data_IF_207518685855
#
_entry.id   IF_207518685855
#
_cell.length_a   1.000
_cell.length_b   1.000
_cell.length_c   1.000
_cell.angle_alpha   90.00
_cell.angle_beta   90.00
_cell.angle_gamma   90.00
#
_symmetry.space_group_name_H-M   'P 1'
#
loop_
_entity.id
_entity.type
_entity.pdbx_description
1 polymer ?
#
# COMPACT_ATOMS: atom_id res chain seq x y z
N UNK A 1 11.15 1.20 -19.30
CA UNK A 1 11.05 2.50 -19.47
C UNK A 1 9.97 2.28 -18.33
N UNK A 2 8.54 1.37 -17.83
CA UNK A 2 8.17 1.20 -16.69
C UNK A 2 8.78 1.26 -15.41
N UNK A 3 9.61 -0.08 -15.47
CA UNK A 3 10.49 -0.17 -14.26
C UNK A 3 11.50 0.96 -13.24
N UNK A 4 11.75 2.08 -14.87
CA UNK A 4 12.48 3.12 -14.32
C UNK A 4 11.82 4.18 -13.69
N UNK A 5 10.26 4.13 -14.08
CA UNK A 5 9.58 5.35 -13.99
C UNK A 5 9.11 5.12 -12.03
N UNK A 6 8.92 3.38 -12.01
CA UNK A 6 8.39 3.11 -10.57
C UNK A 6 9.71 3.26 -9.51
N UNK A 7 11.12 3.08 -10.16
CA UNK A 7 12.28 3.02 -9.58
C UNK A 7 12.30 4.53 -8.57
N UNK A 8 12.17 5.50 -9.59
CA UNK A 8 12.18 6.87 -9.45
C UNK A 8 10.81 7.33 -8.32
N UNK A 9 9.96 6.95 -8.28
CA UNK A 9 8.85 7.26 -7.52
C UNK A 9 9.16 6.56 -6.22
N UNK A 10 9.85 5.47 -5.97
CA UNK A 10 10.55 4.95 -4.40
C UNK A 10 11.96 5.25 -3.76
N UNK A 11 12.51 6.37 -4.94
CA UNK A 11 13.47 6.74 -4.62
C UNK A 11 13.46 7.79 -3.63
N UNK A 12 12.25 8.68 -2.97
CA UNK A 12 11.94 9.35 -2.18
C UNK A 12 11.36 8.91 -1.19
N UNK A 13 11.88 8.94 0.29
CA UNK A 13 11.32 8.69 1.26
C UNK A 13 9.69 9.30 1.73
N UNK A 14 8.93 8.30 2.61
CA UNK A 14 7.33 8.56 2.70
C UNK A 14 7.52 10.10 3.10
N UNK A 15 8.32 10.07 4.37
CA UNK A 15 9.06 11.25 5.21
C UNK A 15 8.82 12.62 4.37
N UNK A 16 9.63 12.34 3.32
CA UNK A 16 10.45 13.76 2.30
C UNK A 16 9.03 14.11 1.25
N UNK A 17 8.64 13.03 0.81
CA UNK A 17 7.45 13.16 0.27
C UNK A 17 6.18 13.84 0.78
N UNK A 18 5.89 13.57 2.34
CA UNK A 18 4.98 14.28 2.64
C UNK A 18 5.05 15.77 3.18
N UNK A 19 6.55 16.00 3.49
CA UNK A 19 7.33 17.54 4.25
C UNK A 19 6.44 18.47 2.53
N UNK A 20 6.97 17.70 1.52
CA UNK A 20 6.87 18.72 0.33
C UNK A 20 5.51 18.45 -0.20
N UNK A 21 4.57 17.73 0.21
CA UNK A 21 2.81 17.85 -0.14
C UNK A 21 2.45 18.38 0.74
N UNK A 22 2.51 18.56 2.16
CA UNK A 22 2.39 19.61 3.10
C UNK A 22 2.05 21.02 2.78
N UNK A 23 3.49 21.33 2.07
CA UNK A 23 3.05 22.68 1.56
C UNK A 23 3.05 23.00 0.46
N UNK A 24 2.03 22.08 -0.55
CA UNK A 24 0.96 22.43 -1.27
C UNK A 24 -0.28 22.05 -1.25
N UNK A 25 -0.48 20.98 -0.55
CA UNK A 25 -2.10 20.82 -0.01
C UNK A 25 -2.24 21.04 1.11
N UNK A 26 -1.69 21.26 1.78
CA UNK A 26 -1.66 21.53 3.37
C UNK A 26 -1.87 20.69 4.41
N UNK A 27 -1.65 20.69 5.83
CA UNK A 27 -2.21 19.74 6.63
C UNK A 27 -3.37 19.38 6.90
N UNK A 28 -3.73 18.05 5.71
CA UNK A 28 -4.95 17.61 6.28
C UNK A 28 -4.75 16.36 5.61
N UNK A 29 -6.10 14.95 6.06
CA UNK A 29 -6.08 13.93 5.32
C UNK A 29 -5.60 13.96 4.39
N UNK A 30 -5.95 14.30 3.12
CA UNK A 30 -5.79 14.52 1.80
C UNK A 30 -4.32 14.11 1.35
N UNK A 31 -3.55 15.32 1.98
CA UNK A 31 -2.12 14.76 1.89
C UNK A 31 -1.05 13.24 2.34
N UNK A 32 -2.03 12.88 3.34
CA UNK A 32 -1.78 11.92 3.78
C UNK A 32 -2.16 10.47 2.93
N UNK A 33 -2.91 10.53 2.50
CA UNK A 33 -4.01 9.63 0.93
C UNK A 33 -2.65 9.78 0.12
N UNK A 34 -2.73 10.96 -0.22
CA UNK A 34 -1.65 10.81 -1.99
C UNK A 34 -0.03 10.74 -1.42
N UNK A 35 0.21 11.07 0.40
CA UNK A 35 1.72 10.55 0.37
C UNK A 35 1.68 9.31 0.25
N UNK A 36 1.06 8.60 0.57
CA UNK A 36 0.71 7.03 0.88
C UNK A 36 0.43 6.21 -0.34
N UNK A 37 -0.38 6.68 -0.99
CA UNK A 37 -0.43 6.12 -2.22
C UNK A 37 0.45 6.74 -3.30
N UNK A 38 1.25 7.52 -3.75
CA UNK A 38 2.07 7.63 -4.50
C UNK A 38 3.17 6.88 -4.18
N UNK A 39 3.48 7.21 -3.07
CA UNK A 39 4.92 5.67 -2.92
C UNK A 39 4.18 4.68 -2.55
N UNK A 40 3.02 3.76 -2.57
CA UNK A 40 2.27 2.54 -2.96
C UNK A 40 2.54 2.25 -4.39
N UNK A 41 2.22 3.43 -5.38
CA UNK A 41 2.13 2.93 -6.46
C UNK A 41 3.24 2.41 -7.15
N UNK A 42 4.45 2.67 -6.63
CA UNK A 42 5.89 2.50 -7.16
C UNK A 42 6.17 1.03 -6.70
N UNK A 43 5.94 1.19 -5.42
CA UNK A 43 6.41 -0.27 -5.07
C UNK A 43 5.16 -1.46 -5.23
N UNK A 44 3.94 -1.35 -6.15
CA UNK A 44 2.91 -2.45 -5.90
C UNK A 44 3.30 -2.24 -7.46
N UNK A 45 3.25 -1.03 -8.14
CA UNK A 45 3.83 -2.12 -9.55
C UNK A 45 5.07 -2.68 -9.66
N UNK A 46 5.92 -2.58 -9.44
CA UNK A 46 7.34 -3.39 -9.13
C UNK A 46 6.87 -4.96 -8.55
N UNK A 47 6.09 -4.90 -7.92
CA UNK A 47 5.56 -6.36 -7.20
C UNK A 47 5.03 -7.29 -7.94
N UNK A 48 3.53 -6.29 -8.42
CA UNK A 48 2.96 -6.68 -9.81
C UNK A 48 3.60 -7.27 -10.79
N UNK A 49 4.63 -6.79 -11.49
CA UNK A 49 5.37 -6.82 -12.86
C UNK A 49 6.20 -7.99 -12.10
N UNK A 50 6.45 -8.31 -11.18
CA UNK A 50 7.38 -9.53 -10.95
C UNK A 50 6.49 -10.76 -10.58
N UNK A 51 5.47 -10.43 -10.42
CA UNK A 51 4.26 -11.64 -9.93
C UNK A 51 4.48 -11.89 -11.66
N UNK A 52 3.98 -11.18 -12.41
CA UNK A 52 3.48 -11.23 -13.65
C UNK A 52 4.54 -11.94 -14.64
N UNK A 53 5.85 -11.20 -14.34
CA UNK A 53 7.07 -11.82 -14.86
C UNK A 53 7.37 -13.65 -14.18
N UNK A 54 7.15 -13.54 -13.14
CA UNK A 54 7.00 -15.37 -12.56
C UNK A 54 6.17 -15.74 -12.99
N UNK A 55 4.94 -15.95 -13.15
CA UNK A 55 3.64 -16.91 -13.99
C UNK A 55 4.61 -17.89 -15.05
N UNK A 56 3.81 -19.23 -14.88
CA UNK A 56 4.06 -20.33 -15.58
C UNK A 56 3.74 -19.53 -17.36
N UNK A 57 4.17 -19.84 -18.14
CA UNK A 57 3.80 -19.50 -19.25
C UNK A 57 2.90 -20.31 -20.38
N UNK A 58 3.18 -21.68 -19.87
CA UNK A 58 2.12 -22.67 -20.49
C UNK A 58 1.12 -22.40 -20.56
N UNK A 59 0.05 -21.70 -20.32
CA UNK A 59 -1.45 -21.97 -20.26
C UNK A 59 -1.26 -20.99 -21.54
N UNK A 60 -0.25 -19.92 -21.47
CA UNK A 60 -0.50 -18.46 -22.50
C UNK A 60 -0.24 -19.50 -23.86
N UNK A 61 0.69 -20.07 -24.30
CA UNK A 61 0.95 -20.73 -25.18
C UNK A 61 -0.09 -21.56 -25.68
N UNK A 62 -0.89 -22.10 -24.07
CA UNK A 62 -2.03 -23.24 -25.08
C UNK A 62 -3.15 -22.40 -25.39
N UNK A 63 -3.17 -21.21 -24.87
CA UNK A 63 -4.32 -19.92 -25.72
C UNK A 63 -4.01 -19.79 -27.29
N UNK A 64 -2.72 -19.38 -26.98
CA UNK A 64 -2.26 -18.89 -28.63
C UNK A 64 -2.62 -20.03 -29.36
N UNK A 65 -2.53 -21.57 -29.01
CA UNK A 65 -2.92 -22.68 -30.15
C UNK A 65 -4.23 -22.78 -30.29
N UNK A 66 -5.18 -22.33 -29.26
CA UNK A 66 -6.67 -21.95 -29.84
C UNK A 66 -6.86 -20.53 -30.62
N UNK A 67 -5.96 -19.85 -30.68
CA UNK A 67 -6.34 -18.28 -31.30
C UNK A 67 -6.96 -17.30 -30.51
N UNK A 68 -6.78 -17.57 -29.79
CA UNK A 68 -6.92 -16.53 -28.58
C UNK A 68 -6.28 -14.90 -28.66
N UNK A 69 -7.20 -14.08 -28.44
CA UNK A 69 -6.97 -12.78 -28.61
C UNK A 69 -6.33 -11.63 -27.50
N UNK A 70 -5.67 -11.10 -27.32
CA UNK A 70 -4.63 -10.48 -26.12
C UNK A 70 -4.96 -10.37 -24.90
N UNK A 71 -7.12 -10.02 -25.08
CA UNK A 71 -7.62 -9.77 -23.69
C UNK A 71 -8.12 -11.43 -23.10
N UNK A 72 -8.30 -12.05 -24.42
CA UNK A 72 -8.47 -13.18 -23.72
C UNK A 72 -7.48 -13.86 -22.94
N UNK A 73 -6.33 -13.71 -23.20
CA UNK A 73 -5.03 -13.98 -22.54
C UNK A 73 -5.40 -13.15 -21.25
N UNK A 74 -4.94 -11.96 -21.39
CA UNK A 74 -5.09 -11.35 -20.10
C UNK A 74 -6.23 -12.07 -19.13
N UNK A 75 -7.58 -12.19 -19.28
CA UNK A 75 -8.55 -12.34 -18.46
C UNK A 75 -8.61 -13.71 -17.95
N UNK A 76 -8.42 -14.73 -19.38
CA UNK A 76 -8.31 -16.33 -18.49
C UNK A 76 -6.99 -17.18 -18.47
N UNK A 77 -5.91 -16.53 -18.74
CA UNK A 77 -4.78 -17.00 -18.75
C UNK A 77 -3.76 -16.36 -17.57
N UNK A 78 -3.70 -14.97 -17.48
CA UNK A 78 -2.80 -14.25 -16.59
C UNK A 78 -3.87 -13.67 -15.34
N UNK A 79 -4.84 -13.23 -15.43
CA UNK A 79 -5.24 -12.61 -14.13
C UNK A 79 -5.37 -14.07 -13.20
N UNK A 80 -6.30 -15.08 -13.69
CA UNK A 80 -6.51 -16.22 -12.97
C UNK A 80 -5.70 -16.69 -12.07
N UNK A 81 -4.27 -16.58 -12.46
CA UNK A 81 -2.56 -17.12 -12.13
C UNK A 81 -1.49 -16.05 -11.13
N UNK A 82 -1.83 -15.07 -11.73
CA UNK A 82 -1.49 -13.93 -10.52
C UNK A 82 -2.45 -13.38 -9.68
N UNK A 83 -3.72 -13.20 -9.30
CA UNK A 83 -4.85 -13.03 -8.71
C UNK A 83 -4.46 -13.10 -7.39
N UNK A 84 -3.84 -14.51 -7.01
CA UNK A 84 -3.90 -14.69 -5.39
C UNK A 84 -2.48 -13.90 -5.12
N UNK A 85 -1.30 -13.47 -5.97
CA UNK A 85 -0.05 -13.14 -5.49
C UNK A 85 -0.63 -11.68 -5.61
N UNK A 86 -0.89 -11.29 -6.57
CA UNK A 86 -1.47 -9.60 -6.58
C UNK A 86 -2.43 -8.97 -4.87
N UNK A 87 -3.21 -10.03 -4.57
CA UNK A 87 -4.30 -9.70 -3.46
C UNK A 87 -3.40 -10.09 -2.62
N UNK A 88 -2.02 -10.74 -2.02
CA UNK A 88 -1.79 -11.19 -1.09
C UNK A 88 -0.67 -9.88 -1.08
N UNK A 89 0.16 -9.47 -1.91
CA UNK A 89 0.84 -8.23 -2.05
C UNK A 89 0.48 -7.16 -1.89
N UNK A 90 -1.48 -6.96 -1.90
CA UNK A 90 -1.90 -5.71 -1.66
C UNK A 90 -2.31 -5.87 -0.16
N UNK A 91 -2.60 -6.95 0.23
CA UNK A 91 -3.01 -7.02 1.43
C UNK A 91 -1.98 -6.71 2.67
N UNK A 92 -0.82 -7.02 1.90
CA UNK A 92 0.79 -6.47 3.15
C UNK A 92 0.97 -5.53 3.06
N UNK A 93 0.74 -4.69 1.32
CA UNK A 93 0.71 -3.20 1.62
C UNK A 93 -0.23 -2.73 2.33
N UNK A 94 -1.26 -2.80 2.23
CA UNK A 94 -2.43 -2.57 3.16
C UNK A 94 -2.00 -2.36 4.37
N UNK A 95 -1.45 -3.11 5.48
CA UNK A 95 -0.75 -3.43 6.56
C UNK A 95 0.03 -2.24 6.82
N UNK A 96 1.22 -2.32 5.64
CA UNK A 96 2.26 -1.28 6.16
C UNK A 96 1.99 -0.05 5.92
N UNK A 97 1.09 0.56 5.00
CA UNK A 97 0.06 1.67 4.51
C UNK A 97 -0.54 2.29 5.58
N UNK A 98 -1.11 1.41 6.88
CA UNK A 98 -2.22 1.77 7.95
C UNK A 98 -0.97 2.36 8.90
N UNK A 99 0.12 1.32 9.20
CA UNK A 99 1.45 1.83 9.96
C UNK A 99 2.33 3.39 9.53
N UNK A 100 2.19 3.32 8.22
CA UNK A 100 2.97 4.51 7.74
C UNK A 100 1.72 5.57 7.68
N UNK A 101 0.40 5.98 8.05
CA UNK A 101 -0.88 6.76 8.12
C UNK A 101 -0.37 7.46 9.80
N UNK A 102 -0.20 6.11 10.76
CA UNK A 102 0.23 7.13 11.80
C UNK A 102 1.99 8.04 11.78
N UNK A 103 2.80 7.67 11.49
CA UNK A 103 4.17 8.28 11.28
C UNK A 103 4.10 9.47 11.07
N UNK A 104 3.40 9.35 9.41
CA UNK A 104 3.01 10.38 8.35
C UNK A 104 1.57 11.78 9.16
N UNK A 105 1.01 11.20 10.05
CA UNK A 105 0.01 12.04 10.95
C UNK A 105 1.07 12.76 12.01
N UNK A 106 1.86 12.23 12.20
CA UNK A 106 2.66 13.05 13.35
C UNK A 106 3.36 14.09 12.64
N UNK A 107 4.08 13.82 11.63
CA UNK A 107 5.20 14.78 10.42
C UNK A 107 4.08 15.86 9.77
N UNK A 108 2.73 16.00 10.25
CA UNK A 108 1.98 16.84 9.64
C UNK A 108 1.02 16.86 8.33
N UNK A 109 1.44 15.17 8.11
CA UNK A 109 0.44 14.88 6.45
C UNK A 109 -0.98 14.49 6.81
N UNK A 110 -1.29 14.75 8.10
CA UNK A 110 -2.85 14.17 8.44
C UNK A 110 -2.66 12.29 8.80
N UNK A 111 -4.18 12.30 8.96
CA UNK A 111 -4.26 11.02 9.39
C UNK A 111 -4.38 10.01 10.65
N UNK A 112 -4.49 9.19 10.92
CA UNK A 112 -4.27 8.09 12.36
C UNK A 112 -3.25 9.19 13.79
N UNK A 113 -2.21 9.31 13.55
CA UNK A 113 -1.05 10.13 14.07
C UNK A 113 -1.68 11.85 14.26
N UNK A 114 -2.27 12.19 13.50
CA UNK A 114 -2.32 13.78 13.78
C UNK A 114 -3.47 13.84 15.41
N UNK A 115 -4.00 12.82 15.44
CA UNK A 115 -4.94 12.63 16.96
C UNK A 115 -4.02 12.68 17.88
N UNK A 116 -2.66 12.06 17.49
CA UNK A 116 -1.35 11.62 18.44
C UNK A 116 -0.80 13.01 19.18
N UNK A 117 -0.39 13.82 18.14
CA UNK A 117 0.34 15.09 18.05
C UNK A 117 -0.29 16.21 18.56
N UNK A 118 -1.44 16.46 18.44
CA UNK A 118 -2.75 17.39 18.94
C UNK A 118 -2.69 16.75 20.26
N UNK A 119 -3.35 15.46 20.84
CA UNK A 119 -2.83 15.30 22.09
C UNK A 119 -1.67 15.93 22.50
N UNK A 120 -0.41 15.33 21.90
CA UNK A 120 0.84 15.96 23.11
C UNK A 120 0.88 17.29 23.31
N UNK A 121 0.19 18.10 22.03
CA UNK A 121 0.72 19.57 22.05
C UNK A 121 -0.20 20.47 23.15
N UNK A 122 -1.23 19.56 23.43
CA UNK A 122 -2.04 20.43 24.49
C UNK A 122 -1.41 19.31 26.36
N UNK A 123 -0.45 19.04 25.99
CA UNK A 123 -0.08 18.02 27.06
C UNK A 123 -0.82 16.81 28.01
N UNK A 124 -1.84 16.49 27.15
CA UNK A 124 -2.67 15.58 27.86
C UNK A 124 -2.32 14.24 27.93
N UNK A 125 -1.54 13.91 28.64
CA UNK A 125 -0.77 12.45 28.62
C UNK A 125 -1.65 11.63 28.87
N UNK A 126 -3.14 11.82 29.48
CA UNK A 126 -3.96 10.64 29.56
C UNK A 126 -4.64 10.29 28.29
N UNK A 127 -5.34 11.34 27.43
CA UNK A 127 -5.70 11.23 26.18
C UNK A 127 -4.44 10.67 25.37
N UNK A 128 -3.35 11.36 24.95
CA UNK A 128 -2.36 10.78 24.23
C UNK A 128 -2.04 9.28 24.45
N UNK A 129 -2.21 9.04 25.55
CA UNK A 129 -2.02 7.06 26.24
C UNK A 129 -3.16 6.30 25.41
N UNK A 130 -4.61 6.98 25.93
CA UNK A 130 -6.06 6.31 25.10
C UNK A 130 -5.76 6.48 23.31
N UNK A 131 -5.49 7.63 23.23
CA UNK A 131 -4.67 7.21 21.61
C UNK A 131 -4.06 6.40 20.84
N UNK A 132 -2.69 6.56 22.07
CA UNK A 132 -1.52 5.29 21.53
C UNK A 132 -2.51 3.76 21.23
N UNK A 133 -2.93 3.89 22.83
CA UNK A 133 -3.46 2.11 22.15
C UNK A 133 -4.42 1.27 21.86
N UNK A 134 -5.12 2.81 21.24
CA UNK A 134 -5.91 2.39 20.45
C UNK A 134 -5.40 1.79 19.27
N UNK A 135 -4.69 2.80 18.81
CA UNK A 135 -3.89 2.59 17.60
C UNK A 135 -3.06 1.75 17.36
N UNK A 136 -2.00 1.06 18.50
CA UNK A 136 -1.53 -0.09 18.78
C UNK A 136 -2.87 -1.28 18.42
N UNK A 137 -4.37 -1.10 19.06
CA UNK A 137 -5.20 -2.41 18.97
C UNK A 137 -5.48 -2.49 17.64
N UNK A 138 -6.02 -1.27 16.81
CA UNK A 138 -6.09 -1.23 15.73
C UNK A 138 -5.08 -1.82 14.37
N UNK A 139 -3.59 -1.22 14.88
CA UNK A 139 -2.95 -1.82 14.32
C UNK A 139 -2.93 -3.37 13.99
N UNK A 140 -2.78 -3.99 15.26
CA UNK A 140 -2.61 -5.48 15.49
C UNK A 140 -4.08 -6.46 15.18
N UNK A 141 -5.31 -5.48 14.84
CA UNK A 141 -6.81 -5.94 14.37
C UNK A 141 -6.22 -6.14 12.77
N UNK A 142 -6.11 -5.41 12.41
CA UNK A 142 -5.52 -5.17 10.52
C UNK A 142 -4.60 -5.87 9.98
N UNK A 143 -3.42 -6.14 11.01
CA UNK A 143 -2.37 -7.44 10.95
C UNK A 143 -3.01 -8.93 10.53
N UNK A 144 -3.98 -8.94 12.15
CA UNK A 144 -4.21 -10.35 12.17
C UNK A 144 -5.19 -10.40 10.94
N UNK A 145 -6.52 -9.54 10.55
CA UNK A 145 -7.23 -9.97 9.17
C UNK A 145 -6.40 -10.00 8.25
N UNK A 146 -5.61 -9.01 8.04
CA UNK A 146 -4.26 -9.19 6.97
C UNK A 146 -4.05 -10.37 6.55
N UNK A 147 -3.60 -10.63 7.55
CA UNK A 147 -2.66 -12.19 8.01
C UNK A 147 -3.92 -13.36 7.71
N UNK A 148 -5.11 -13.59 8.25
CA UNK A 148 -6.41 -13.94 7.93
C UNK A 148 -6.69 -14.74 6.65
N UNK A 149 -6.95 -13.50 5.92
CA UNK A 149 -6.64 -12.91 4.50
C UNK A 149 -5.78 -13.82 3.49
N UNK A 150 -4.54 -13.51 3.95
CA UNK A 150 -3.57 -13.73 2.87
C UNK A 150 -2.97 -15.55 3.22
N UNK A 151 -3.41 -15.96 4.05
CA UNK A 151 -3.61 -17.17 4.35
C UNK A 151 -4.76 -18.32 3.85
N UNK A 152 -5.69 -18.06 3.10
CA UNK A 152 -6.43 -18.30 2.68
C UNK A 152 -6.44 -18.21 1.20
N UNK A 153 -5.55 -17.61 0.82
CA UNK A 153 -5.23 -17.06 -0.50
C UNK A 153 -4.07 -17.82 -1.64
N UNK A 154 -3.45 -18.31 0.06
CA UNK A 154 -2.01 -18.94 -0.30
C UNK A 154 -2.41 -20.76 -0.25
#
# INVERSE_FOLDING_TARGET
IGEAILVIIRVFPEIVLALILVKGFGMNAVTGVLTIGLHSIGMLGKLFAEAIDNMDKSPLEALDAVGANAWQKIRYGIIPQVAADISSITLYRFDINVRSATVLGIVGAGGLGASLILAAENWNWDILGTILLAIVVMVLLVDFVSSYLRSKLV
#
